data_IF_905773668863
#
_entry.id   IF_905773668863
#
_cell.length_a   1.000
_cell.length_b   1.000
_cell.length_c   1.000
_cell.angle_alpha   90.00
_cell.angle_beta   90.00
_cell.angle_gamma   90.00
#
_symmetry.space_group_name_H-M   'P 1'
#
loop_
_entity.id
_entity.type
_entity.pdbx_description
1 polymer ?
#
# COMPACT_ATOMS: atom_id res chain seq x y z
N UNK A 1 -19.26 14.33 2.30
CA UNK A 1 -18.78 12.73 2.72
C UNK A 1 -17.22 12.50 2.80
N UNK A 2 -17.55 12.73 3.71
CA UNK A 2 -15.98 11.55 4.12
C UNK A 2 -15.96 10.07 3.94
N UNK A 3 -16.15 9.74 3.59
CA UNK A 3 -15.77 8.14 3.31
C UNK A 3 -14.59 7.78 3.29
N UNK A 4 -13.88 6.64 4.28
CA UNK A 4 -12.92 6.00 4.19
C UNK A 4 -12.50 5.55 2.80
N UNK A 5 -11.23 5.59 2.38
CA UNK A 5 -11.23 5.54 0.70
C UNK A 5 -10.78 3.63 1.20
N UNK A 6 -11.61 3.03 0.82
CA UNK A 6 -11.04 1.22 0.53
C UNK A 6 -10.30 0.76 -0.47
N UNK A 7 -9.14 0.20 0.03
CA UNK A 7 -7.43 0.01 -0.64
C UNK A 7 -6.53 -1.14 -0.02
N UNK A 8 -5.79 -0.78 -1.01
CA UNK A 8 -4.88 -1.93 -0.35
C UNK A 8 -3.52 -0.74 0.31
N UNK A 9 -3.24 -1.49 1.34
CA UNK A 9 -1.52 -0.59 1.69
C UNK A 9 -0.59 -1.40 1.63
N UNK A 10 0.24 -0.31 0.47
CA UNK A 10 1.64 -0.70 -0.23
C UNK A 10 3.06 -0.11 0.83
N UNK A 11 3.61 -0.90 1.38
CA UNK A 11 4.79 -0.45 2.76
C UNK A 11 6.11 -0.94 1.65
N UNK A 12 7.30 -0.36 2.23
CA UNK A 12 8.50 -1.04 1.68
C UNK A 12 9.06 -1.11 3.35
N UNK A 13 9.86 -2.18 3.26
CA UNK A 13 10.55 -2.57 4.61
C UNK A 13 11.93 -2.28 3.96
N UNK A 14 12.55 -1.94 2.62
CA UNK A 14 13.97 -1.65 2.09
C UNK A 14 13.79 -0.44 1.56
N UNK A 15 15.32 -0.03 0.67
CA UNK A 15 15.44 1.02 -0.07
C UNK A 15 14.14 1.81 -1.22
N UNK A 16 13.31 0.03 -1.16
CA UNK A 16 12.85 0.29 -2.10
C UNK A 16 11.53 1.89 -2.26
N UNK A 17 11.56 2.13 -3.86
CA UNK A 17 10.14 2.93 -3.54
C UNK A 17 8.91 2.79 -3.97
N UNK A 18 8.02 2.78 -2.56
CA UNK A 18 6.39 2.26 -2.96
C UNK A 18 5.79 3.31 -4.37
N UNK A 19 5.97 4.56 -4.00
CA UNK A 19 5.18 5.36 -5.15
C UNK A 19 5.96 5.05 -6.60
N UNK A 20 6.67 4.27 -6.60
CA UNK A 20 7.19 3.50 -8.20
C UNK A 20 6.49 1.79 -8.43
N UNK A 21 6.56 1.06 -7.43
CA UNK A 21 5.35 0.08 -7.44
C UNK A 21 3.90 0.65 -8.08
N UNK A 22 3.67 1.37 -7.20
CA UNK A 22 2.25 1.97 -7.48
C UNK A 22 2.32 2.39 -8.76
N UNK A 23 2.80 3.17 -9.16
CA UNK A 23 2.70 3.56 -10.53
C UNK A 23 2.73 2.50 -11.45
N UNK A 24 3.80 1.27 -11.56
CA UNK A 24 3.68 0.35 -12.12
C UNK A 24 2.02 -0.53 -12.27
N UNK A 25 1.67 -0.37 -11.38
CA UNK A 25 0.09 -1.06 -11.11
C UNK A 25 -0.85 -0.11 -11.73
N UNK A 26 -0.77 0.72 -11.53
CA UNK A 26 -1.87 1.78 -11.76
C UNK A 26 -2.08 2.17 -13.70
N UNK A 27 -0.93 2.03 -14.18
CA UNK A 27 -0.57 2.40 -15.75
C UNK A 27 -0.62 4.13 -15.63
N UNK A 28 0.03 3.89 -16.78
CA UNK A 28 1.01 5.68 -16.80
C UNK A 28 0.00 6.42 -17.37
N UNK A 29 -1.73 6.65 -16.85
CA UNK A 29 -2.23 7.78 -16.67
C UNK A 29 -1.71 8.70 -15.44
N UNK A 30 -1.07 9.46 -15.30
CA UNK A 30 -0.95 10.60 -14.44
C UNK A 30 -1.36 10.83 -13.49
N UNK A 31 -2.66 10.10 -12.47
CA UNK A 31 -3.17 10.17 -11.43
C UNK A 31 -2.60 10.85 -10.47
N UNK A 32 -2.90 11.99 -9.77
CA UNK A 32 -2.12 12.63 -8.89
C UNK A 32 -2.72 11.85 -7.85
N UNK A 33 -1.69 11.73 -6.57
CA UNK A 33 -2.17 11.25 -5.22
C UNK A 33 -3.11 11.95 -4.86
N UNK A 34 -4.13 11.29 -3.81
CA UNK A 34 -5.00 11.81 -3.11
C UNK A 34 -3.99 12.35 -1.50
N UNK A 35 -4.16 12.99 -0.65
CA UNK A 35 -3.52 12.94 0.37
C UNK A 35 -4.19 12.62 1.60
N UNK A 36 -4.51 11.54 1.89
CA UNK A 36 -5.07 11.54 3.13
C UNK A 36 -4.77 11.60 4.74
N UNK A 37 -3.50 11.70 4.80
CA UNK A 37 -3.41 12.28 6.41
C UNK A 37 -1.87 12.80 6.11
N UNK A 38 -1.15 13.45 7.55
CA UNK A 38 -0.17 13.80 7.29
C UNK A 38 0.81 12.27 6.98
N UNK A 39 1.95 12.27 6.31
CA UNK A 39 3.16 11.15 5.76
C UNK A 39 2.35 10.09 4.77
N UNK A 40 0.65 10.20 4.76
CA UNK A 40 -0.51 9.12 3.68
C UNK A 40 -0.43 9.72 2.71
N UNK A 41 -0.31 8.98 1.45
CA UNK A 41 -1.18 8.99 0.07
C UNK A 41 -1.50 7.54 -0.50
N UNK A 42 -2.95 8.44 -1.40
CA UNK A 42 -3.44 7.07 -1.99
C UNK A 42 -3.65 7.46 -3.21
N UNK A 43 -3.20 6.50 -3.94
CA UNK A 43 -3.39 6.51 -5.54
C UNK A 43 -5.00 5.91 -5.96
N UNK A 44 -5.80 6.49 -6.73
CA UNK A 44 -6.58 5.83 -7.51
C UNK A 44 -6.82 4.49 -8.56
N UNK A 45 -6.71 3.40 -8.08
CA UNK A 45 -6.41 2.65 -9.35
C UNK A 45 -7.66 2.01 -10.11
N UNK A 46 -8.29 2.37 -11.12
CA UNK A 46 -9.34 2.13 -12.26
C UNK A 46 -8.99 0.48 -12.50
N UNK A 47 -10.42 -0.09 -11.50
CA UNK A 47 -9.94 -1.71 -12.45
C UNK A 47 -11.75 -1.41 -13.27
N UNK A 48 -11.61 -1.95 -14.77
CA UNK A 48 -12.26 -2.41 -15.62
C UNK A 48 -12.45 -3.56 -15.86
N UNK A 49 -13.18 -4.49 -15.74
CA UNK A 49 -13.04 -6.12 -16.17
C UNK A 49 -14.86 -6.15 -16.98
N UNK A 50 -14.35 -6.92 -17.88
CA UNK A 50 -15.87 -7.15 -18.15
C UNK A 50 -17.01 -7.53 -17.45
N UNK A 51 -16.53 -7.86 -15.84
CA UNK A 51 -17.98 -8.46 -14.59
C UNK A 51 -18.21 -6.97 -13.94
N UNK A 52 -17.28 -6.27 -13.31
CA UNK A 52 -17.38 -5.26 -12.74
C UNK A 52 -16.58 -4.00 -13.28
N UNK A 53 -16.77 -2.64 -12.73
CA UNK A 53 -15.93 -1.70 -12.52
C UNK A 53 -15.91 -1.20 -11.13
N UNK A 54 -14.79 -1.16 -10.99
CA UNK A 54 -14.44 -0.46 -9.40
C UNK A 54 -13.08 0.78 -9.16
N UNK A 55 -13.30 1.56 -8.65
CA UNK A 55 -12.13 2.08 -8.25
C UNK A 55 -11.30 1.69 -6.67
N UNK A 56 -9.86 1.29 -6.65
CA UNK A 56 -9.60 0.60 -5.80
C UNK A 56 -8.36 1.83 -5.46
N UNK A 57 -8.09 2.49 -3.92
CA UNK A 57 -7.16 2.93 -3.96
C UNK A 57 -6.00 1.76 -3.01
N UNK A 58 -5.07 2.25 -3.91
CA UNK A 58 -3.44 2.36 -3.39
C UNK A 58 -2.58 2.75 -2.23
N UNK A 59 -2.72 2.83 -1.14
CA UNK A 59 -2.19 3.44 0.25
C UNK A 59 -0.82 3.49 0.21
N UNK A 60 -0.13 4.45 0.49
CA UNK A 60 1.15 4.54 1.10
C UNK A 60 1.52 5.57 2.07
N UNK A 61 2.37 5.17 3.07
CA UNK A 61 2.72 5.93 4.23
C UNK A 61 4.15 6.05 4.13
N UNK A 62 4.72 7.07 4.83
CA UNK A 62 6.21 7.14 5.44
C UNK A 62 6.43 7.18 6.81
N UNK A 63 5.40 6.99 7.24
CA UNK A 63 5.00 6.35 9.13
C UNK A 63 5.70 5.23 9.23
N UNK A 64 6.33 5.27 10.21
CA UNK A 64 6.85 3.50 11.05
C UNK A 64 6.17 2.45 10.92
N UNK A 65 6.09 1.48 10.88
CA UNK A 65 5.19 0.30 11.41
C UNK A 65 4.62 0.65 12.64
N UNK A 66 5.13 1.28 13.65
CA UNK A 66 5.28 1.98 15.16
C UNK A 66 3.67 2.86 14.98
N UNK A 67 4.42 3.72 14.52
CA UNK A 67 3.31 5.33 14.41
C UNK A 67 2.15 5.42 13.34
N UNK A 68 2.51 4.56 12.60
CA UNK A 68 0.92 4.08 11.81
C UNK A 68 -0.44 3.90 12.42
N UNK A 69 -1.08 4.38 12.26
CA UNK A 69 -2.41 4.08 12.51
C UNK A 69 -3.55 4.25 11.85
N UNK A 70 -4.43 2.29 12.09
CA UNK A 70 -5.40 1.96 10.60
C UNK A 70 -6.62 2.97 10.82
N UNK A 71 -6.60 4.03 11.76
CA UNK A 71 -7.67 4.73 11.88
C UNK A 71 -8.30 5.40 10.94
N UNK A 72 -7.87 5.78 9.65
CA UNK A 72 -8.41 6.78 8.89
C UNK A 72 -8.90 6.14 7.53
N UNK A 73 -8.50 4.60 7.42
CA UNK A 73 -8.27 3.82 5.99
C UNK A 73 -9.58 3.01 6.46
N UNK A 74 -9.80 2.30 5.42
CA UNK A 74 -10.70 0.79 5.09
C UNK A 74 -9.79 0.29 4.18
N UNK A 75 -8.21 -0.80 4.47
CA UNK A 75 -7.89 -1.14 4.17
C UNK A 75 -8.04 -2.91 4.16
N UNK A 76 -8.19 -3.66 2.65
CA UNK A 76 -8.45 -4.79 2.81
C UNK A 76 -6.83 -5.67 2.61
N UNK A 77 -6.29 -5.08 1.61
CA UNK A 77 -5.12 -6.09 1.43
C UNK A 77 -3.88 -4.87 2.13
N UNK A 78 -2.88 -5.40 2.12
CA UNK A 78 -1.55 -5.38 2.47
C UNK A 78 -0.21 -6.24 1.30
N UNK A 79 0.06 -4.95 0.51
CA UNK A 79 1.56 -4.83 -0.28
C UNK A 79 2.67 -4.94 0.56
N UNK A 80 4.02 -5.71 0.73
CA UNK A 80 4.84 -5.52 1.33
C UNK A 80 6.36 -5.47 0.53
N UNK A 81 6.66 -4.53 0.52
CA UNK A 81 7.96 -4.97 -0.35
C UNK A 81 9.54 -4.99 0.58
N UNK A 82 9.82 -6.05 0.31
CA UNK A 82 11.37 -6.32 1.14
C UNK A 82 12.49 -6.73 0.55
N UNK A 83 13.67 -6.79 1.21
CA UNK A 83 14.86 -7.20 0.71
C UNK A 83 15.36 -8.68 1.23
N UNK A 84 15.29 -9.54 0.61
CA UNK A 84 15.68 -11.20 1.81
C UNK A 84 17.47 -10.79 1.76
N UNK A 85 17.72 -10.14 0.82
CA UNK A 85 19.19 -10.14 0.89
C UNK A 85 20.02 -8.98 2.22
N UNK A 86 18.91 -7.86 2.50
CA UNK A 86 19.07 -7.27 3.35
C UNK A 86 18.92 -7.87 5.05
N UNK A 87 19.17 -7.82 5.87
CA UNK A 87 19.01 -7.68 7.37
C UNK A 87 17.65 -7.29 7.92
N UNK A 88 17.03 -7.64 9.15
CA UNK A 88 15.81 -7.27 9.68
C UNK A 88 14.89 -7.41 8.45
N UNK A 89 14.67 -7.17 7.18
CA UNK A 89 13.60 -6.38 6.42
C UNK A 89 12.06 -7.54 6.42
N UNK A 90 12.51 -9.18 6.44
CA UNK A 90 11.61 -9.94 6.83
C UNK A 90 10.89 -9.56 8.01
N UNK A 91 11.55 -9.11 9.22
CA UNK A 91 11.15 -9.10 10.44
C UNK A 91 10.25 -8.03 10.40
N UNK A 92 10.78 -6.95 9.55
CA UNK A 92 9.62 -5.91 9.80
C UNK A 92 8.84 -5.71 8.65
N UNK A 93 8.83 -7.09 7.50
CA UNK A 93 7.55 -7.25 6.91
C UNK A 93 6.56 -8.11 7.77
N UNK A 94 7.51 -8.88 8.99
CA UNK A 94 6.04 -9.45 9.70
C UNK A 94 5.53 -8.61 10.62
N UNK A 95 6.00 -7.89 11.47
CA UNK A 95 5.12 -6.44 12.08
C UNK A 95 3.77 -5.80 11.28
N UNK A 96 4.30 -5.71 9.80
CA UNK A 96 3.26 -5.04 9.61
C UNK A 96 1.96 -5.85 8.80
N UNK A 97 2.81 -7.15 8.41
CA UNK A 97 1.39 -8.07 8.91
C UNK A 97 0.61 -8.26 9.68
N UNK A 98 1.27 -8.13 11.10
CA UNK A 98 0.97 -8.55 12.65
C UNK A 98 0.11 -7.15 12.47
N UNK A 99 0.04 -5.81 12.24
CA UNK A 99 -0.58 -4.79 12.47
C UNK A 99 -2.21 -4.54 11.60
N UNK A 100 -1.99 -5.16 10.73
CA UNK A 100 -2.53 -4.40 9.86
C UNK A 100 -3.69 -5.19 9.30
N UNK A 101 -3.12 -6.92 10.13
CA UNK A 101 -4.64 -7.95 9.95
C UNK A 101 -5.50 -7.95 8.57
N UNK A 102 -4.93 -7.97 7.36
CA UNK A 102 -5.53 -7.96 5.78
C UNK A 102 -5.33 -9.44 5.66
N UNK A 103 -7.07 -9.43 4.94
CA UNK A 103 -7.52 -10.64 4.19
C UNK A 103 -6.33 -10.96 3.15
N UNK A 104 -5.63 -10.32 2.84
CA UNK A 104 -4.89 -10.57 1.01
C UNK A 104 -3.53 -9.68 1.79
N UNK A 105 -2.50 -11.08 1.51
CA UNK A 105 -1.21 -10.02 1.79
C UNK A 105 -0.17 -10.39 1.02
N UNK A 106 0.46 -9.46 -0.14
CA UNK A 106 1.49 -10.26 -1.25
C UNK A 106 3.45 -9.61 -0.24
N UNK A 107 3.77 -10.31 -0.74
CA UNK A 107 5.32 -10.23 -0.03
C UNK A 107 6.32 -9.68 -1.59
N UNK A 108 6.33 -8.95 -1.74
CA UNK A 108 7.28 -8.14 -3.10
C UNK A 108 8.78 -8.19 -2.64
N UNK A 109 9.36 -8.77 -3.40
CA UNK A 109 10.68 -9.23 -3.47
C UNK A 109 11.54 -9.30 -4.78
N UNK A 110 13.15 -8.63 -5.06
CA UNK A 110 13.41 -9.19 -6.49
C UNK A 110 12.98 -7.73 -6.98
N UNK A 111 13.28 -6.69 -6.53
CA UNK A 111 12.92 -5.58 -7.57
C UNK A 111 14.13 -4.87 -8.20
#
# INVERSE_FOLDING_TARGET
MNGKLDGCLVVSCCDDRTDVLIKEIVHPVSVAPVRVSEGAQAFPWAIETKYYTATVYLHTTSLSVVDYEDSAENIHGLVVIFDPKQKDTLELAAKWIEKCHCDVVLLVCGR
#
